data_IF_673792291424
#
_entry.id   IF_673792291424
#
_cell.length_a   1.000
_cell.length_b   1.000
_cell.length_c   1.000
_cell.angle_alpha   90.00
_cell.angle_beta   90.00
_cell.angle_gamma   90.00
#
_symmetry.space_group_name_H-M   'P 1'
#
loop_
_entity.id
_entity.type
_entity.pdbx_description
1 polymer ?
#
# COMPACT_ATOMS: atom_id res chain seq x y z
N UNK A 1 20.90 15.54 -7.62
CA UNK A 1 21.49 14.37 -6.59
C UNK A 1 20.91 13.15 -6.61
N UNK A 2 20.99 11.99 -6.96
CA UNK A 2 20.25 10.59 -6.77
C UNK A 2 21.74 10.20 -5.91
N UNK A 3 20.59 9.24 -5.08
CA UNK A 3 20.68 8.26 -4.13
C UNK A 3 20.34 6.73 -3.85
N UNK A 4 21.38 5.73 -3.97
CA UNK A 4 20.96 4.03 -4.08
C UNK A 4 21.01 4.03 -2.55
N UNK A 5 19.28 3.66 -2.33
CA UNK A 5 18.59 3.66 -1.02
C UNK A 5 18.05 1.97 -0.87
N UNK A 6 18.24 1.37 0.54
CA UNK A 6 17.14 0.60 0.97
C UNK A 6 15.97 0.86 2.02
N UNK A 7 15.01 0.62 2.15
CA UNK A 7 14.13 0.61 2.79
C UNK A 7 13.53 -1.03 3.53
N UNK A 8 13.17 -0.50 5.01
CA UNK A 8 12.53 -1.78 5.68
C UNK A 8 10.90 -0.66 6.29
N UNK A 9 9.91 -1.53 5.93
CA UNK A 9 8.53 -0.74 6.90
C UNK A 9 8.44 -1.45 7.46
N UNK A 10 8.38 -1.41 8.40
CA UNK A 10 7.08 -1.65 10.06
C UNK A 10 5.95 -0.82 9.87
N UNK A 11 4.86 -1.79 9.82
CA UNK A 11 3.39 -1.40 9.86
C UNK A 11 3.01 -2.03 10.93
N UNK A 12 2.15 -0.98 12.05
CA UNK A 12 1.39 -0.77 13.16
C UNK A 12 0.56 -2.48 12.99
N UNK A 13 0.48 -2.96 14.15
CA UNK A 13 -0.56 -4.46 14.02
C UNK A 13 -1.23 -3.80 15.21
N UNK A 14 -2.79 -4.10 14.68
CA UNK A 14 -3.75 -4.47 15.94
C UNK A 14 -3.45 -5.30 17.15
N UNK A 15 -3.38 -4.57 18.74
CA UNK A 15 -3.32 -5.80 19.19
C UNK A 15 -4.66 -6.35 19.51
N UNK A 16 -3.94 -7.56 20.35
CA UNK A 16 -4.74 -8.76 20.58
C UNK A 16 -6.19 -8.53 21.32
N UNK A 17 -5.90 -7.52 22.22
CA UNK A 17 -7.35 -6.46 22.81
C UNK A 17 -8.10 -5.96 22.08
N UNK A 18 -7.38 -4.81 20.26
CA UNK A 18 -8.20 -4.52 19.48
C UNK A 18 -8.89 -6.04 18.94
N UNK A 19 -8.31 -6.71 18.71
CA UNK A 19 -8.82 -8.56 17.73
C UNK A 19 -10.09 -8.56 18.75
N UNK A 20 -9.86 -8.71 20.05
CA UNK A 20 -10.80 -9.88 21.04
C UNK A 20 -12.51 -8.64 20.96
N UNK A 21 -12.23 -7.31 21.17
CA UNK A 21 -13.02 -6.26 20.73
C UNK A 21 -13.48 -6.45 19.52
N UNK A 22 -13.06 -6.45 18.22
CA UNK A 22 -13.59 -6.52 17.05
C UNK A 22 -14.02 -7.78 16.97
N UNK A 23 -14.17 -8.84 17.63
CA UNK A 23 -14.47 -10.26 17.36
C UNK A 23 -15.70 -10.71 18.27
N UNK A 24 -15.89 -9.70 19.91
CA UNK A 24 -16.79 -9.61 20.78
C UNK A 24 -17.99 -8.85 20.14
N UNK A 25 -17.45 -7.93 19.15
CA UNK A 25 -18.78 -6.98 18.04
C UNK A 25 -19.14 -8.01 17.04
N UNK A 26 -18.51 -8.65 16.38
CA UNK A 26 -19.15 -9.02 15.25
C UNK A 26 -19.87 -10.26 16.06
N UNK A 27 -19.69 -10.80 17.25
CA UNK A 27 -20.60 -11.97 17.95
C UNK A 27 -22.09 -10.93 18.14
N UNK A 28 -21.75 -9.78 18.81
CA UNK A 28 -22.75 -9.09 19.23
C UNK A 28 -23.71 -8.55 17.71
N UNK A 29 -23.23 -8.79 16.73
CA UNK A 29 -24.03 -8.52 15.40
C UNK A 29 -24.48 -9.50 15.16
N UNK A 30 -23.88 -10.54 15.05
CA UNK A 30 -24.77 -12.49 14.82
C UNK A 30 -25.49 -12.21 15.20
N UNK A 31 -25.73 -12.22 16.63
CA UNK A 31 -26.78 -12.05 17.49
C UNK A 31 -27.71 -11.61 17.42
N UNK A 32 -28.04 -10.60 17.30
CA UNK A 32 -28.89 -9.45 16.79
C UNK A 32 -29.46 -10.09 15.20
N UNK A 33 -28.62 -10.38 14.23
CA UNK A 33 -29.15 -10.69 12.94
C UNK A 33 -30.16 -12.01 13.62
N UNK A 34 -29.62 -12.71 14.66
CA UNK A 34 -30.41 -14.14 14.75
C UNK A 34 -31.46 -14.03 15.39
N UNK A 35 -31.51 -12.98 16.19
CA UNK A 35 -32.64 -12.41 16.74
C UNK A 35 -34.01 -11.68 15.91
N UNK A 36 -33.80 -11.49 14.80
CA UNK A 36 -34.03 -10.45 13.33
C UNK A 36 -33.91 -9.70 12.87
N UNK A 37 -32.50 -8.75 13.73
CA UNK A 37 -32.12 -7.88 12.76
C UNK A 37 -31.50 -7.75 11.23
N UNK A 38 -32.41 -6.94 10.70
CA UNK A 38 -31.73 -7.40 9.16
C UNK A 38 -30.38 -7.35 9.12
N UNK A 39 -29.63 -8.02 8.20
CA UNK A 39 -28.39 -8.22 8.01
C UNK A 39 -28.05 -7.28 6.94
N UNK A 40 -28.58 -6.88 6.22
CA UNK A 40 -28.24 -5.65 5.36
C UNK A 40 -27.91 -4.18 6.01
N UNK A 41 -29.13 -3.79 7.11
CA UNK A 41 -29.14 -2.58 7.83
C UNK A 41 -27.83 -2.70 8.36
N UNK A 42 -27.52 -4.23 9.07
CA UNK A 42 -26.30 -4.34 10.02
C UNK A 42 -25.35 -4.21 9.17
N UNK A 43 -25.00 -4.62 8.30
CA UNK A 43 -23.83 -4.23 6.80
C UNK A 43 -23.58 -2.96 6.75
N UNK A 44 -24.59 -2.54 5.74
CA UNK A 44 -24.73 -0.87 6.26
C UNK A 44 -23.82 0.36 7.19
N UNK A 45 -24.16 -0.29 8.68
CA UNK A 45 -24.25 0.46 10.02
C UNK A 45 -22.42 0.12 10.15
N UNK A 46 -22.16 -1.12 10.28
CA UNK A 46 -20.80 -1.53 10.68
C UNK A 46 -19.96 -1.86 9.66
N UNK A 47 -19.95 -2.56 8.46
CA UNK A 47 -19.47 -3.39 7.54
C UNK A 47 -18.01 -1.85 7.46
N UNK A 48 -17.23 -2.25 6.94
CA UNK A 48 -15.93 -1.52 7.21
C UNK A 48 -15.51 -1.77 5.15
N UNK A 49 -16.10 -2.83 5.08
CA UNK A 49 -15.46 -3.22 3.06
C UNK A 49 -16.82 -2.24 2.21
N UNK A 50 -15.23 -1.36 1.46
CA UNK A 50 -16.10 -0.51 0.79
C UNK A 50 -17.08 -0.96 -0.50
N UNK A 51 -16.76 -2.13 -0.64
CA UNK A 51 -16.75 -2.73 -1.95
C UNK A 51 -18.93 -3.09 -2.15
N UNK A 52 -18.77 -3.25 -0.89
CA UNK A 52 -20.34 -4.07 -0.53
C UNK A 52 -21.30 -3.93 0.34
N UNK A 53 -20.22 -2.82 1.40
CA UNK A 53 -21.36 -1.92 2.89
C UNK A 53 -22.54 -1.43 2.15
N UNK A 54 -22.54 -0.33 1.23
CA UNK A 54 -23.91 0.46 0.96
C UNK A 54 -24.99 -0.83 -0.09
N UNK A 55 -24.17 -1.85 -0.27
CA UNK A 55 -25.43 -3.58 -0.86
C UNK A 55 -25.68 -4.20 0.53
N UNK A 56 -25.34 -3.89 1.37
CA UNK A 56 -26.15 -4.44 2.53
C UNK A 56 -25.24 -6.08 2.71
N UNK A 57 -24.21 -5.76 2.33
CA UNK A 57 -22.98 -6.54 2.70
C UNK A 57 -22.98 -7.67 1.27
N UNK A 58 -23.80 -7.24 0.45
CA UNK A 58 -23.89 -8.59 -0.62
C UNK A 58 -22.35 -8.71 -2.09
N UNK A 59 -21.95 -9.91 -2.12
CA UNK A 59 -21.03 -9.83 -3.00
C UNK A 59 -21.50 -10.57 -4.02
N UNK A 60 -23.12 -10.96 -3.74
CA UNK A 60 -23.32 -11.69 -5.32
C UNK A 60 -23.20 -13.17 -5.29
N UNK A 61 -22.40 -13.50 -6.82
CA UNK A 61 -22.17 -14.92 -7.11
C UNK A 61 -20.64 -14.60 -6.38
N UNK A 62 -19.98 -15.57 -6.11
CA UNK A 62 -18.83 -15.56 -6.13
C UNK A 62 -18.03 -17.15 -6.46
N UNK A 63 -17.04 -17.73 -6.95
CA UNK A 63 -16.57 -18.59 -7.48
C UNK A 63 -15.42 -19.32 -6.43
N UNK A 64 -15.47 -20.75 -6.73
CA UNK A 64 -14.51 -20.91 -5.61
C UNK A 64 -13.26 -21.14 -5.77
N UNK A 65 -12.07 -20.56 -5.21
CA UNK A 65 -10.71 -20.04 -5.55
C UNK A 65 -10.75 -18.44 -6.01
N UNK A 66 -11.72 -17.72 -5.77
CA UNK A 66 -12.05 -16.52 -5.93
C UNK A 66 -11.86 -15.48 -4.32
N UNK A 67 -11.97 -16.50 -3.75
CA UNK A 67 -11.72 -15.73 -2.04
C UNK A 67 -10.77 -16.23 -0.93
N UNK A 68 -10.68 -15.64 -0.35
CA UNK A 68 -9.64 -15.40 0.73
C UNK A 68 -9.82 -16.91 1.42
N UNK A 69 -8.61 -18.02 1.58
CA UNK A 69 -8.71 -19.11 2.25
C UNK A 69 -9.79 -19.21 3.16
N UNK A 70 -9.79 -18.41 4.25
CA UNK A 70 -10.51 -19.00 5.39
C UNK A 70 -12.39 -18.72 5.52
N UNK A 71 -12.09 -17.37 4.69
CA UNK A 71 -13.61 -17.07 4.17
C UNK A 71 -14.44 -17.78 2.88
N UNK A 72 -13.72 -18.44 2.42
CA UNK A 72 -14.05 -19.59 1.28
C UNK A 72 -14.54 -20.68 1.81
N UNK A 73 -13.39 -21.13 3.00
CA UNK A 73 -13.81 -22.33 3.17
C UNK A 73 -15.27 -22.29 4.20
N UNK A 74 -15.63 -21.16 4.54
CA UNK A 74 -16.72 -21.14 5.59
C UNK A 74 -17.83 -20.96 4.56
N UNK A 75 -17.70 -20.41 3.18
CA UNK A 75 -18.34 -19.87 2.51
C UNK A 75 -18.64 -21.38 1.77
N UNK A 76 -17.95 -22.43 2.00
CA UNK A 76 -18.37 -23.39 0.93
C UNK A 76 -18.79 -24.60 2.11
N UNK A 77 -18.89 -24.68 3.49
CA UNK A 77 -19.21 -25.24 4.39
C UNK A 77 -20.23 -25.27 4.99
N UNK A 78 -20.62 -23.74 5.53
CA UNK A 78 -21.49 -23.37 6.44
C UNK A 78 -22.80 -23.88 6.03
N UNK A 79 -23.88 -24.25 6.46
CA UNK A 79 -25.42 -24.04 6.18
C UNK A 79 -25.97 -23.16 5.74
N UNK A 80 -26.74 -22.71 4.46
CA UNK A 80 -27.53 -22.09 3.64
C UNK A 80 -28.20 -21.42 4.92
N UNK A 81 -28.31 -19.64 5.00
CA UNK A 81 -29.52 -19.16 5.54
C UNK A 81 -28.88 -19.12 7.18
N UNK A 82 -27.50 -19.14 7.57
CA UNK A 82 -26.84 -19.00 8.71
C UNK A 82 -25.62 -18.24 9.09
N UNK A 83 -25.89 -17.37 9.73
CA UNK A 83 -24.90 -16.18 9.82
C UNK A 83 -23.50 -17.19 10.60
N UNK A 84 -22.66 -17.16 10.05
CA UNK A 84 -21.19 -17.58 10.35
C UNK A 84 -20.91 -16.67 11.57
N UNK A 85 -19.86 -17.68 12.71
CA UNK A 85 -19.01 -16.75 13.32
C UNK A 85 -17.75 -16.34 12.42
N UNK A 86 -17.26 -15.67 13.26
CA UNK A 86 -16.38 -14.61 13.22
C UNK A 86 -14.50 -15.30 12.27
N UNK A 87 -14.89 -14.83 10.94
CA UNK A 87 -13.93 -15.34 10.30
C UNK A 87 -12.81 -14.55 10.57
N UNK A 88 -11.18 -14.89 11.06
CA UNK A 88 -10.24 -14.00 10.49
C UNK A 88 -9.36 -14.06 8.93
N UNK A 89 -9.43 -12.84 8.88
CA UNK A 89 -8.23 -13.05 7.29
C UNK A 89 -7.62 -12.08 7.33
N UNK A 90 -6.80 -11.55 6.28
CA UNK A 90 -5.57 -11.18 6.08
C UNK A 90 -6.16 -9.32 6.23
N UNK A 91 -7.28 -9.42 5.69
CA UNK A 91 -8.27 -7.55 6.13
C UNK A 91 -8.78 -7.54 7.01
N UNK A 92 -9.04 -8.33 8.14
CA UNK A 92 -9.72 -8.31 9.27
C UNK A 92 -10.46 -9.30 9.58
N UNK A 93 -11.87 -9.24 10.10
CA UNK A 93 -12.54 -10.03 10.83
C UNK A 93 -14.11 -10.02 10.25
N UNK A 94 -14.67 -11.15 9.69
CA UNK A 94 -15.61 -11.31 8.77
C UNK A 94 -17.17 -12.22 9.48
N UNK A 95 -17.92 -11.82 9.35
CA UNK A 95 -19.05 -12.02 9.38
C UNK A 95 -19.85 -12.94 7.83
N UNK A 96 -20.62 -14.23 7.59
CA UNK A 96 -21.02 -14.07 6.64
C UNK A 96 -22.39 -14.88 6.49
N UNK A 97 -23.24 -14.84 5.60
CA UNK A 97 -24.29 -15.59 5.02
C UNK A 97 -24.37 -16.23 4.00
N UNK A 98 -24.85 -17.42 3.47
CA UNK A 98 -24.97 -17.80 1.96
C UNK A 98 -25.76 -18.26 1.87
N UNK A 99 -26.60 -17.25 1.05
CA UNK A 99 -28.30 -17.76 0.83
C UNK A 99 -28.17 -19.06 -0.12
N UNK A 100 -27.42 -19.28 -1.41
CA UNK A 100 -27.52 -20.17 -2.46
C UNK A 100 -26.12 -20.63 -2.67
N UNK A 101 -26.16 -22.17 -3.38
CA UNK A 101 -24.99 -22.69 -3.53
C UNK A 101 -25.67 -23.91 -4.54
N UNK A 102 -24.73 -23.29 -5.93
CA UNK A 102 -24.97 -24.33 -6.88
C UNK A 102 -23.21 -24.44 -7.52
N UNK A 103 -23.05 -25.79 -7.35
CA UNK A 103 -21.97 -26.28 -7.70
C UNK A 103 -20.50 -25.45 -7.08
N UNK A 104 -19.58 -25.11 -7.89
CA UNK A 104 -18.30 -24.16 -6.94
C UNK A 104 -19.10 -22.80 -7.23
N UNK A 105 -20.37 -22.28 -7.11
CA UNK A 105 -20.88 -21.15 -6.85
C UNK A 105 -21.18 -20.72 -5.58
N UNK A 106 -21.37 -19.91 -4.91
CA UNK A 106 -22.02 -19.83 -4.15
C UNK A 106 -22.46 -17.95 -4.04
N UNK A 107 -23.97 -17.60 -3.38
CA UNK A 107 -24.36 -16.17 -3.07
C UNK A 107 -24.32 -15.77 -1.89
N UNK A 108 -23.63 -15.22 -1.45
CA UNK A 108 -22.91 -14.05 -0.40
C UNK A 108 -23.05 -12.96 0.15
N UNK A 109 -23.34 -12.95 1.04
CA UNK A 109 -23.03 -11.51 1.97
C UNK A 109 -22.52 -11.62 3.30
N UNK A 110 -21.86 -10.30 3.57
CA UNK A 110 -20.48 -10.17 4.66
C UNK A 110 -20.20 -9.18 5.39
N UNK A 111 -20.10 -9.03 6.82
CA UNK A 111 -20.08 -8.08 7.47
C UNK A 111 -18.40 -8.14 7.77
N UNK A 112 -17.44 -6.87 6.74
CA UNK A 112 -15.98 -7.26 7.37
C UNK A 112 -15.93 -6.09 8.84
N UNK A 113 -15.20 -6.35 9.47
CA UNK A 113 -14.62 -4.98 10.58
C UNK A 113 -13.12 -5.34 10.95
N UNK A 114 -12.17 -4.65 10.26
CA UNK A 114 -10.66 -4.43 10.95
C UNK A 114 -10.38 -4.10 12.30
N UNK A 115 -9.78 -4.20 13.10
CA UNK A 115 -9.23 -4.22 14.72
C UNK A 115 -8.81 -2.80 14.41
N UNK A 116 -9.09 -2.04 14.87
CA UNK A 116 -8.53 -0.47 14.97
C UNK A 116 -7.01 -0.68 15.60
N UNK A 117 -6.04 0.02 14.69
CA UNK A 117 -5.17 -0.09 15.35
C UNK A 117 -5.11 1.72 16.47
N UNK A 118 -4.07 1.21 17.45
CA UNK A 118 -4.42 2.82 18.75
C UNK A 118 -2.91 3.10 18.90
N UNK A 119 -2.90 3.89 19.64
CA UNK A 119 -1.51 4.82 19.67
C UNK A 119 -0.56 4.19 20.58
N UNK A 120 -1.52 3.01 21.29
CA UNK A 120 -0.38 2.24 22.04
C UNK A 120 0.31 1.19 21.19
N UNK A 121 -0.68 0.77 19.72
CA UNK A 121 0.05 -0.07 19.06
C UNK A 121 1.00 0.50 17.66
N UNK A 122 0.72 2.24 17.45
CA UNK A 122 1.63 2.70 16.70
C UNK A 122 2.74 2.79 17.48
N UNK A 123 2.93 3.15 18.86
CA UNK A 123 3.79 3.59 19.87
C UNK A 123 4.74 2.48 19.89
N UNK A 124 4.28 0.86 19.83
CA UNK A 124 4.99 -0.48 19.74
C UNK A 124 5.66 -0.39 18.46
N UNK A 125 5.03 0.02 17.05
CA UNK A 125 5.86 -0.44 15.96
C UNK A 125 6.95 0.68 15.81
N UNK A 126 6.49 1.75 16.49
CA UNK A 126 7.74 2.52 16.44
C UNK A 126 9.00 2.05 17.59
N UNK A 127 8.75 2.03 18.89
CA UNK A 127 9.95 1.57 19.47
C UNK A 127 10.63 0.02 18.89
N UNK A 128 9.85 -0.84 17.71
CA UNK A 128 10.61 -1.54 17.11
C UNK A 128 11.09 -1.59 16.19
N UNK A 129 11.17 -0.68 15.28
CA UNK A 129 11.97 0.04 14.51
C UNK A 129 12.84 0.55 14.93
N UNK A 130 12.66 1.64 16.10
CA UNK A 130 14.02 2.05 16.97
C UNK A 130 15.02 1.22 17.10
N UNK A 131 14.12 0.09 17.92
CA UNK A 131 15.25 -1.07 18.63
C UNK A 131 15.74 -1.97 17.34
N UNK A 132 15.13 -2.35 16.25
CA UNK A 132 15.54 -2.36 14.55
C UNK A 132 17.13 -1.63 14.24
N UNK A 133 16.60 -0.19 14.08
CA UNK A 133 17.80 1.08 14.08
C UNK A 133 19.08 0.63 14.47
N UNK A 134 18.86 0.82 16.32
CA UNK A 134 19.84 0.89 16.97
C UNK A 134 20.71 -0.64 16.64
N UNK A 135 20.34 -1.54 16.50
CA UNK A 135 20.94 -2.87 16.12
C UNK A 135 21.51 -2.85 14.35
N UNK A 136 21.04 -2.09 13.55
CA UNK A 136 21.64 -2.27 12.36
C UNK A 136 23.01 -1.34 12.64
N UNK A 137 23.92 -2.00 12.46
CA UNK A 137 25.28 -1.70 12.48
C UNK A 137 25.99 -1.32 11.06
N UNK A 138 25.67 -2.62 9.83
CA UNK A 138 25.83 -2.84 8.38
C UNK A 138 24.62 -2.87 7.57
N UNK A 139 25.59 -2.89 6.11
CA UNK A 139 24.08 -3.18 5.57
C UNK A 139 23.59 -4.35 5.04
N UNK A 140 24.76 -5.35 5.70
CA UNK A 140 24.57 -7.07 5.76
C UNK A 140 22.82 -7.08 6.73
N UNK A 141 23.60 -6.57 7.82
CA UNK A 141 22.14 -6.60 8.98
C UNK A 141 20.95 -5.95 8.79
N UNK A 142 21.38 -4.67 7.66
CA UNK A 142 20.04 -3.81 7.32
C UNK A 142 18.88 -4.91 6.58
N UNK A 143 19.89 -5.97 5.42
CA UNK A 143 19.20 -6.78 4.46
C UNK A 143 18.51 -7.92 5.23
N UNK A 144 18.92 -8.47 6.17
CA UNK A 144 18.61 -9.51 7.39
C UNK A 144 17.57 -9.46 7.80
N UNK A 145 17.71 -7.99 8.56
CA UNK A 145 16.46 -7.87 9.28
C UNK A 145 15.25 -7.21 8.03
N UNK A 146 15.62 -6.87 7.08
CA UNK A 146 14.76 -6.34 5.92
C UNK A 146 13.60 -7.74 5.58
N UNK A 147 14.41 -8.72 5.06
CA UNK A 147 13.83 -10.30 5.03
C UNK A 147 13.00 -10.27 5.94
N UNK A 148 13.55 -10.30 6.82
CA UNK A 148 12.71 -11.38 8.13
C UNK A 148 11.44 -10.25 8.53
N UNK A 149 11.68 -8.74 8.54
CA UNK A 149 10.62 -8.13 9.15
C UNK A 149 9.81 -6.98 8.57
N UNK A 150 10.22 -6.28 7.21
CA UNK A 150 9.74 -5.83 6.58
C UNK A 150 8.27 -6.33 5.62
N UNK A 151 7.36 -5.61 5.46
CA UNK A 151 5.69 -5.28 5.24
C UNK A 151 5.99 -4.93 4.02
N UNK A 152 6.76 -4.42 3.31
CA UNK A 152 6.63 -4.44 1.91
C UNK A 152 7.10 -5.69 1.14
N UNK A 153 5.87 -6.02 0.24
CA UNK A 153 5.74 -7.35 -0.52
C UNK A 153 6.82 -7.18 -1.72
N UNK A 154 7.13 -6.47 -2.30
CA UNK A 154 8.10 -5.80 -3.33
C UNK A 154 9.12 -5.88 -2.91
N UNK A 155 9.81 -5.28 -2.06
CA UNK A 155 11.23 -5.17 -2.00
C UNK A 155 11.70 -6.26 -0.36
N UNK A 156 11.14 -6.57 0.17
CA UNK A 156 11.40 -7.49 1.66
C UNK A 156 12.25 -8.58 1.31
N UNK A 157 12.03 -9.04 -0.06
CA UNK A 157 13.12 -10.26 -0.04
C UNK A 157 14.70 -9.97 -0.99
N UNK A 158 14.64 -9.09 -1.51
CA UNK A 158 15.32 -8.39 -2.53
C UNK A 158 16.32 -7.38 -1.23
N UNK A 159 15.71 -7.61 0.17
CA UNK A 159 16.08 -7.08 1.09
C UNK A 159 16.16 -5.26 1.50
N UNK A 160 15.18 -5.11 0.54
CA UNK A 160 14.68 -3.29 0.72
C UNK A 160 14.97 -2.85 -0.50
N UNK A 161 15.63 -3.03 -1.63
CA UNK A 161 16.57 -2.52 -2.68
C UNK A 161 15.29 -1.27 -3.65
N UNK A 162 15.87 -0.25 -3.52
CA UNK A 162 15.02 0.53 -4.08
C UNK A 162 15.30 1.48 -5.03
N UNK A 163 16.81 0.79 -5.61
CA UNK A 163 17.55 1.11 -6.24
C UNK A 163 17.58 2.32 -6.21
N UNK A 164 18.09 3.90 -7.75
CA UNK A 164 18.48 4.84 -7.75
C UNK A 164 17.37 5.96 -7.68
N UNK A 165 17.12 7.02 -6.54
CA UNK A 165 15.82 7.80 -6.39
C UNK A 165 16.62 9.16 -6.55
N UNK A 166 15.62 10.22 -7.20
CA UNK A 166 16.31 11.24 -6.83
C UNK A 166 15.34 11.76 -5.80
N UNK A 167 15.19 12.25 -3.99
CA UNK A 167 14.95 12.76 -3.34
C UNK A 167 13.85 13.86 -3.28
N UNK A 168 14.03 14.68 -4.57
CA UNK A 168 13.03 15.78 -4.57
C UNK A 168 11.63 15.17 -5.33
N UNK A 169 12.00 14.45 -6.24
CA UNK A 169 10.85 13.62 -6.69
C UNK A 169 10.21 12.33 -6.45
N UNK A 170 10.55 12.04 -5.32
CA UNK A 170 10.28 10.70 -4.73
C UNK A 170 8.57 10.47 -4.22
N UNK A 171 7.89 9.82 -4.58
CA UNK A 171 6.21 9.96 -4.37
C UNK A 171 6.25 10.11 -3.29
N UNK A 172 6.84 9.44 -2.04
CA UNK A 172 6.63 9.82 -0.46
C UNK A 172 7.33 10.55 0.10
N UNK A 173 6.71 12.06 0.17
CA UNK A 173 7.60 13.28 0.35
C UNK A 173 8.19 13.02 1.89
N UNK A 174 7.91 12.14 2.74
CA UNK A 174 8.06 12.50 4.43
C UNK A 174 10.11 11.36 3.96
N UNK A 175 9.85 10.31 2.99
CA UNK A 175 11.03 9.63 2.51
C UNK A 175 12.50 11.21 2.04
N UNK A 176 11.48 11.49 1.06
CA UNK A 176 12.22 12.41 0.05
C UNK A 176 12.84 13.62 1.09
N UNK A 177 11.95 14.11 2.00
CA UNK A 177 12.97 15.24 3.07
C UNK A 177 14.01 14.87 4.10
N UNK A 178 13.72 13.24 4.68
CA UNK A 178 14.77 12.47 5.47
C UNK A 178 15.72 11.90 5.22
N UNK A 179 15.78 11.82 3.39
CA UNK A 179 17.12 11.46 2.68
C UNK A 179 18.43 12.21 2.72
N UNK A 180 18.52 13.70 2.34
CA UNK A 180 19.28 14.72 2.80
C UNK A 180 19.65 14.57 4.28
N UNK A 181 19.39 14.08 5.53
CA UNK A 181 19.66 13.99 6.68
C UNK A 181 20.52 12.87 6.64
N UNK A 182 20.16 11.73 5.82
CA UNK A 182 21.27 10.42 6.50
C UNK A 182 22.56 10.35 5.72
N UNK A 183 23.72 9.77 6.47
CA UNK A 183 24.94 9.90 6.28
C UNK A 183 25.05 8.56 5.51
N UNK A 184 25.62 8.50 4.21
CA UNK A 184 26.18 6.90 3.26
C UNK A 184 26.60 6.04 4.80
N UNK A 185 25.91 5.04 4.43
CA UNK A 185 26.42 3.92 5.46
C UNK A 185 25.73 3.97 6.52
N UNK A 186 24.77 4.56 6.48
CA UNK A 186 24.15 5.09 7.99
C UNK A 186 22.70 4.67 8.05
N UNK A 187 21.92 3.89 8.88
CA UNK A 187 20.38 3.61 8.83
C UNK A 187 19.81 4.79 9.13
N UNK A 188 18.74 5.17 9.34
CA UNK A 188 17.59 6.61 9.59
C UNK A 188 16.90 6.06 10.87
N UNK A 189 16.83 7.46 11.26
CA UNK A 189 15.24 7.15 12.31
C UNK A 189 14.33 6.84 11.70
N UNK A 190 13.29 5.97 12.51
CA UNK A 190 12.28 5.83 11.83
C UNK A 190 11.41 7.06 11.30
N UNK A 191 11.10 7.11 9.81
CA UNK A 191 10.07 8.17 9.04
C UNK A 191 8.87 7.30 9.27
N UNK A 192 7.92 7.79 9.72
CA UNK A 192 6.81 7.73 9.96
C UNK A 192 6.06 8.59 8.49
N UNK A 193 4.94 7.13 7.88
CA UNK A 193 4.33 7.36 6.46
C UNK A 193 2.73 6.93 6.80
N UNK A 194 2.07 7.46 5.91
CA UNK A 194 0.44 6.70 5.70
C UNK A 194 1.08 5.21 5.71
N UNK A 195 1.80 4.38 5.27
CA UNK A 195 2.35 3.01 5.07
C UNK A 195 2.62 2.19 6.25
N UNK A 196 3.03 3.39 7.56
CA UNK A 196 4.18 2.72 8.92
C UNK A 196 5.70 3.28 8.73
N UNK A 197 6.27 2.60 9.38
CA UNK A 197 7.25 3.30 9.81
C UNK A 197 8.69 3.02 9.27
N UNK A 198 9.23 3.79 7.94
CA UNK A 198 10.18 3.26 7.00
C UNK A 198 11.76 3.18 8.19
N UNK A 199 12.46 2.28 7.88
CA UNK A 199 13.82 2.50 8.15
C UNK A 199 14.79 2.60 6.29
N UNK A 200 15.58 3.48 6.36
CA UNK A 200 16.40 3.85 5.31
C UNK A 200 17.61 3.71 5.51
N UNK A 201 18.51 2.90 4.46
CA UNK A 201 19.75 2.67 4.45
C UNK A 201 20.49 3.62 3.33
N UNK A 202 21.32 4.25 3.48
CA UNK A 202 21.66 4.61 2.35
C UNK A 202 23.37 4.04 1.91
N UNK A 203 23.06 3.73 0.77
CA UNK A 203 24.48 2.97 -0.11
C UNK A 203 25.19 3.90 -0.58
N UNK A 204 25.01 4.71 -1.41
CA UNK A 204 25.75 5.64 -2.17
C UNK A 204 25.00 7.03 -2.79
N UNK A 205 25.54 7.88 -3.08
CA UNK A 205 25.40 9.26 -3.40
C UNK A 205 25.95 9.60 -4.23
N UNK A 206 25.31 9.90 -5.24
CA UNK A 206 25.45 10.45 -6.58
C UNK A 206 25.68 12.08 -6.67
N UNK A 207 26.46 12.61 -6.78
CA UNK A 207 25.88 14.16 -6.45
C UNK A 207 26.03 14.65 -8.07
N UNK A 208 24.77 15.47 -8.36
CA UNK A 208 24.55 15.97 -9.33
C UNK A 208 25.77 16.62 -10.06
N UNK A 209 26.24 16.85 -11.19
CA UNK A 209 27.23 17.20 -11.48
C UNK A 209 26.64 17.95 -13.18
N UNK A 210 27.17 18.91 -13.60
CA UNK A 210 26.73 19.49 -14.85
C UNK A 210 27.22 17.75 -16.06
N UNK A 211 26.36 17.89 -16.74
CA UNK A 211 26.33 16.42 -17.50
C UNK A 211 27.63 16.34 -18.34
N UNK A 212 28.26 15.27 -18.39
CA UNK A 212 29.42 15.33 -18.79
C UNK A 212 29.53 14.11 -20.14
N UNK A 213 30.31 14.47 -21.28
CA UNK A 213 29.73 13.43 -22.64
C UNK A 213 30.43 12.16 -22.02
N UNK A 214 30.91 11.53 -20.95
CA UNK A 214 31.63 10.17 -21.30
C UNK A 214 30.27 10.01 -20.27
N UNK A 215 29.85 10.67 -18.75
CA UNK A 215 29.15 9.27 -18.21
C UNK A 215 27.52 9.79 -18.86
N UNK A 216 27.17 10.79 -19.52
CA UNK A 216 26.11 11.74 -20.05
C UNK A 216 25.11 11.58 -21.26
N UNK A 217 26.45 10.79 -22.33
CA UNK A 217 26.25 11.11 -23.84
C UNK A 217 24.59 10.75 -24.26
N UNK A 218 23.92 9.59 -23.82
CA UNK A 218 22.46 9.21 -24.18
C UNK A 218 21.68 10.74 -24.05
N UNK A 219 21.63 11.19 -22.51
CA UNK A 219 20.90 12.21 -21.95
C UNK A 219 21.39 13.47 -22.42
N UNK A 220 22.31 13.88 -22.94
CA UNK A 220 22.94 14.70 -23.51
C UNK A 220 22.36 14.84 -25.31
N UNK A 221 22.86 13.48 -25.65
CA UNK A 221 22.10 13.82 -27.33
C UNK A 221 20.48 13.53 -27.08
N UNK A 222 20.09 13.56 -26.00
CA UNK A 222 18.23 13.85 -26.20
C UNK A 222 17.65 14.74 -25.46
N UNK A 223 18.76 15.61 -24.98
CA UNK A 223 18.31 16.99 -24.76
C UNK A 223 18.50 17.99 -26.01
N UNK A 224 19.65 17.61 -26.77
CA UNK A 224 20.56 18.34 -28.04
C UNK A 224 19.01 17.87 -28.60
N UNK A 225 18.75 16.99 -29.13
CA UNK A 225 17.53 16.37 -30.51
C UNK A 225 16.40 16.98 -30.34
N UNK A 226 15.67 16.99 -28.67
CA UNK A 226 14.26 17.72 -28.40
C UNK A 226 14.80 19.23 -28.26
N UNK A 227 15.96 19.71 -27.95
CA UNK A 227 16.13 21.10 -28.44
C UNK A 227 16.31 21.54 -30.01
N UNK A 228 16.68 20.58 -30.55
CA UNK A 228 16.70 20.65 -32.41
C UNK A 228 15.27 21.24 -32.63
N UNK A 229 14.69 19.68 -32.41
CA UNK A 229 13.03 19.84 -32.53
C UNK A 229 12.13 20.97 -32.35
N UNK A 230 12.22 21.42 -31.31
CA UNK A 230 11.58 22.69 -30.70
C UNK A 230 12.21 23.37 -31.76
N UNK A 231 12.98 24.46 -31.85
CA UNK A 231 13.89 24.88 -32.80
C UNK A 231 13.06 25.05 -34.10
N UNK A 232 13.05 24.00 -35.00
CA UNK A 232 12.58 22.95 -35.91
C UNK A 232 10.97 23.66 -36.00
N UNK A 233 10.57 22.92 -35.47
CA UNK A 233 8.95 23.27 -35.01
C UNK A 233 8.46 24.66 -35.03
N UNK A 234 9.42 25.62 -34.16
CA UNK A 234 8.82 26.59 -34.39
C UNK A 234 9.45 27.64 -35.46
N UNK A 235 10.49 27.74 -36.04
CA UNK A 235 10.63 27.98 -37.37
C UNK A 235 9.23 27.57 -38.69
N UNK A 236 9.14 26.05 -38.27
CA UNK A 236 8.47 25.50 -39.08
C UNK A 236 6.86 26.11 -38.83
N UNK A 237 6.24 26.59 -37.99
CA UNK A 237 5.29 27.00 -37.50
C UNK A 237 5.34 28.66 -38.01
N UNK A 238 6.53 29.06 -37.66
CA UNK A 238 6.46 30.88 -38.35
C UNK A 238 6.66 30.55 -39.90
N UNK A 239 7.15 29.90 -40.67
CA UNK A 239 7.24 29.95 -42.22
C UNK A 239 5.58 29.15 -42.78
N UNK A 240 4.82 28.80 -42.00
CA UNK A 240 3.55 27.94 -42.28
C UNK A 240 2.88 29.32 -41.89
N UNK A 241 2.76 30.19 -40.80
CA UNK A 241 1.78 31.18 -40.58
C UNK A 241 1.84 32.64 -41.59
N UNK A 242 3.01 32.85 -41.99
CA UNK A 242 3.23 33.34 -43.31
C UNK A 242 2.30 33.27 -44.71
N UNK A 243 1.74 31.87 -44.87
CA UNK A 243 0.95 31.25 -45.68
C UNK A 243 -0.97 31.54 -45.30
N UNK A 244 -0.79 31.49 -43.88
CA UNK A 244 -2.16 31.65 -43.84
C UNK A 244 -2.96 32.83 -43.15
N UNK A 245 -4.20 33.78 -43.69
CA UNK A 245 -4.16 34.53 -42.80
C UNK A 245 -5.23 33.67 -41.46
N UNK A 246 -4.96 34.44 -40.04
CA UNK A 246 -5.01 33.67 -39.46
C UNK A 246 -5.53 34.88 -38.32
N UNK A 247 -6.86 34.56 -37.77
CA UNK A 247 -8.02 35.45 -36.86
C UNK A 247 -8.22 35.07 -36.11
N UNK A 248 -7.87 35.92 -34.61
CA UNK A 248 -7.83 35.40 -33.36
C UNK A 248 -8.71 35.51 -32.82
N UNK A 249 -10.38 34.92 -32.77
CA UNK A 249 -11.47 35.09 -31.95
C UNK A 249 -11.20 35.20 -30.73
N UNK A 250 -11.70 36.61 -29.45
CA UNK A 250 -11.19 36.70 -28.47
C UNK A 250 -12.85 36.51 -27.81
#
# INVERSE_FOLDING_TARGET
MEVKIRHLLITPEASDSSKRKTVSLLKKIKEKITKGDDFGEMASSFSMDPGSKKKGGNLGWVKRGSLLKNFEEVTFTIKTNTVSDPIETEVGYHILEVFERKGDRARVRHILITPQINDVDEKKAFDFAVSLKDSCLSLALFKEFTKKHSKDPQTSQIGGDLGWINPKTYPIKEIGLALPLIKKGECSLPINTSFGFHLLWLEKIKKGGKPNLEDHWSKIEAMSLNNKKMVWYENWIKKEKEKFFIEILN
#
